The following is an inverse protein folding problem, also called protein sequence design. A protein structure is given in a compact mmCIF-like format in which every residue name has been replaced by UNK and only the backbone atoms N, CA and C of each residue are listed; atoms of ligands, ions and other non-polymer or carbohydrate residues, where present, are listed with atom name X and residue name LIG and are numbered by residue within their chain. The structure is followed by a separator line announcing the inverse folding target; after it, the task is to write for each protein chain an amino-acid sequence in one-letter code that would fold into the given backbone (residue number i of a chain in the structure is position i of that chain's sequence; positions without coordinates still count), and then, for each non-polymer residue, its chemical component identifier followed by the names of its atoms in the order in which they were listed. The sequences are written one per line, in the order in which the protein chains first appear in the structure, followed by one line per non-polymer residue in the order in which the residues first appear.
data_IF_446061262167
#
_entry.id   IF_446061262167
#
_cell.length_a   1.000
_cell.length_b   1.000
_cell.length_c   1.000
_cell.angle_alpha   90.00
_cell.angle_beta   90.00
_cell.angle_gamma   90.00
#
_symmetry.space_group_name_H-M   'P 1'
#
loop_
_entity.id
_entity.type
_entity.pdbx_description
1 polymer ?
#
# COMPACT_ATOMS: atom_id res chain seq x y z
N UNK A 1 33.76 58.92 10.72
CA UNK A 1 32.71 58.25 11.20
C UNK A 1 32.94 57.19 10.95
N UNK A 2 32.94 55.90 11.91
CA UNK A 2 32.86 54.05 11.29
C UNK A 2 31.98 53.88 10.76
N UNK A 3 32.49 53.42 9.51
CA UNK A 3 31.29 52.67 8.47
C UNK A 3 31.06 51.27 9.07
N UNK A 4 29.67 51.40 10.03
CA UNK A 4 29.33 49.91 10.51
C UNK A 4 28.88 49.06 9.17
N UNK A 5 29.83 48.09 8.96
CA UNK A 5 29.83 47.21 8.03
C UNK A 5 28.30 46.51 8.29
N UNK A 6 27.53 46.08 7.75
CA UNK A 6 26.62 45.12 7.89
C UNK A 6 27.05 43.82 7.33
N UNK A 7 26.95 42.59 8.76
CA UNK A 7 27.74 41.68 8.68
C UNK A 7 27.01 40.87 7.70
N UNK A 8 27.44 40.46 6.48
CA UNK A 8 26.97 39.18 5.07
C UNK A 8 26.38 38.32 5.55
N UNK A 9 25.06 38.23 5.57
CA UNK A 9 24.54 37.12 6.01
C UNK A 9 24.98 35.86 5.01
N UNK A 10 25.72 34.93 5.33
CA UNK A 10 26.01 33.64 4.22
C UNK A 10 24.60 33.00 4.95
N UNK A 11 23.78 32.79 3.52
CA UNK A 11 22.88 31.74 3.86
C UNK A 11 23.99 30.55 3.09
N UNK A 12 24.25 29.65 4.68
CA UNK A 12 24.80 28.72 3.78
C UNK A 12 23.21 27.47 3.45
N UNK A 13 23.68 27.14 2.39
CA UNK A 13 22.61 26.70 1.49
C UNK A 13 22.56 24.71 1.98
N UNK A 14 21.18 24.89 2.57
CA UNK A 14 20.71 23.28 3.05
C UNK A 14 21.27 21.95 2.49
N UNK A 15 22.29 21.62 2.88
CA UNK A 15 23.28 20.36 2.79
C UNK A 15 22.43 19.02 2.74
N UNK A 16 21.92 18.71 1.63
CA UNK A 16 20.78 17.70 1.16
C UNK A 16 21.27 16.29 1.74
N UNK A 17 21.26 16.42 2.71
CA UNK A 17 21.47 14.34 3.13
C UNK A 17 19.88 14.36 2.84
N UNK A 18 19.75 13.71 1.50
CA UNK A 18 18.43 12.97 1.17
C UNK A 18 19.02 11.52 0.36
N UNK A 19 19.71 11.07 0.24
CA UNK A 19 20.10 9.82 -0.69
C UNK A 19 19.86 8.58 0.12
N UNK A 20 19.23 8.21 0.94
CA UNK A 20 19.24 7.06 1.70
C UNK A 20 18.32 6.19 1.93
N UNK A 21 16.99 7.16 1.66
CA UNK A 21 15.61 6.92 3.14
C UNK A 21 14.93 6.47 1.29
N UNK A 22 14.86 6.67 0.20
CA UNK A 22 13.83 6.52 -0.67
C UNK A 22 13.61 5.12 -0.97
N UNK A 23 14.66 4.29 -1.30
CA UNK A 23 13.99 2.55 -1.39
C UNK A 23 13.31 1.92 -0.36
N UNK A 24 13.35 2.67 1.19
CA UNK A 24 12.38 1.75 2.05
C UNK A 24 10.68 2.59 1.98
N UNK A 25 10.67 3.68 1.25
CA UNK A 25 9.32 3.97 1.47
C UNK A 25 8.63 3.03 0.25
N UNK A 26 9.24 2.79 -0.63
CA UNK A 26 8.83 2.21 -2.19
C UNK A 26 8.09 0.70 -1.66
N UNK A 27 9.53 0.14 -0.38
CA UNK A 27 9.20 -0.98 -0.03
C UNK A 27 8.25 -1.32 0.97
N UNK A 28 7.74 -0.01 1.74
CA UNK A 28 6.89 -0.21 2.85
C UNK A 28 5.67 -0.37 2.17
N UNK A 29 5.53 0.74 1.19
CA UNK A 29 4.05 1.14 0.51
C UNK A 29 3.60 -0.28 -0.58
N UNK A 30 4.65 -0.88 -0.69
CA UNK A 30 4.54 -2.81 -1.16
C UNK A 30 3.93 -3.29 -0.32
N UNK A 31 4.65 -3.24 1.14
CA UNK A 31 4.54 -4.12 2.03
C UNK A 31 3.21 -3.67 2.85
N UNK A 32 2.94 -2.77 2.85
CA UNK A 32 1.33 -2.14 2.91
C UNK A 32 0.07 -2.95 2.33
N UNK A 33 -0.03 -2.99 0.12
CA UNK A 33 -0.34 -2.86 -0.07
C UNK A 33 -0.22 -4.53 -0.32
N UNK A 34 0.46 -5.09 -0.09
CA UNK A 34 0.40 -6.95 0.13
C UNK A 34 -0.20 -7.38 1.52
N UNK A 35 -0.48 -6.47 2.71
CA UNK A 35 -0.86 -6.60 4.15
C UNK A 35 -2.46 -6.03 3.38
N UNK A 36 -2.63 -5.43 2.77
CA UNK A 36 -4.34 -4.95 2.42
C UNK A 36 -4.66 -6.49 1.65
N UNK A 37 -4.05 -6.91 0.86
CA UNK A 37 -4.86 -8.23 0.08
C UNK A 37 -4.42 -9.35 1.09
N UNK A 38 -3.59 -9.34 1.71
CA UNK A 38 -4.19 -10.64 2.73
C UNK A 38 -4.94 -10.49 3.98
N UNK A 39 -5.37 -9.25 4.53
CA UNK A 39 -6.56 -9.07 5.19
C UNK A 39 -7.73 -9.46 4.43
N UNK A 40 -8.10 -9.01 3.32
CA UNK A 40 -9.07 -9.37 2.47
C UNK A 40 -9.17 -10.98 2.28
N UNK A 41 -8.07 -11.37 1.89
CA UNK A 41 -8.31 -12.65 1.48
C UNK A 41 -8.45 -14.07 3.11
N UNK A 42 -7.75 -12.81 4.54
CA UNK A 42 -8.81 -14.01 5.71
C UNK A 42 -9.50 -13.86 5.60
N UNK A 43 -10.25 -12.23 5.43
CA UNK A 43 -11.85 -11.94 6.07
C UNK A 43 -13.00 -12.88 4.86
N UNK A 44 -12.55 -13.29 3.63
CA UNK A 44 -13.05 -14.01 2.58
C UNK A 44 -12.76 -15.50 3.53
N UNK A 45 -12.33 -16.27 3.43
CA UNK A 45 -11.79 -17.52 4.38
C UNK A 45 -12.92 -17.38 5.71
N UNK A 46 -12.75 -16.47 6.54
CA UNK A 46 -13.52 -16.52 7.61
C UNK A 46 -15.54 -16.23 7.55
N UNK A 47 -15.25 -15.61 6.41
CA UNK A 47 -16.90 -15.88 5.70
C UNK A 47 -17.21 -17.29 5.17
N UNK A 48 -16.25 -17.76 4.01
CA UNK A 48 -16.67 -19.37 4.07
C UNK A 48 -16.68 -19.79 5.20
N UNK A 49 -16.02 -20.22 6.00
CA UNK A 49 -15.74 -21.09 7.41
C UNK A 49 -17.33 -20.61 8.17
N UNK A 50 -17.61 -19.43 8.13
CA UNK A 50 -18.98 -19.03 8.33
C UNK A 50 -20.09 -19.95 7.76
N UNK A 51 -20.07 -19.86 6.40
CA UNK A 51 -21.28 -20.05 5.48
C UNK A 51 -21.06 -21.65 5.33
N UNK A 52 -20.18 -22.11 5.64
CA UNK A 52 -19.91 -23.60 5.58
C UNK A 52 -20.74 -24.14 7.01
N UNK A 53 -20.66 -23.59 7.96
CA UNK A 53 -21.00 -23.75 9.56
C UNK A 53 -22.13 -23.52 9.32
N UNK A 54 -23.00 -22.75 9.07
CA UNK A 54 -24.44 -22.75 8.78
C UNK A 54 -25.03 -23.59 7.40
N UNK A 55 -24.22 -23.98 6.55
CA UNK A 55 -24.56 -25.12 5.47
C UNK A 55 -24.61 -26.77 6.01
N UNK A 56 -23.70 -26.31 7.46
CA UNK A 56 -23.66 -27.60 7.77
C UNK A 56 -24.87 -28.23 9.00
N UNK A 57 -25.48 -27.00 9.17
CA UNK A 57 -27.30 -27.25 9.99
C UNK A 57 -27.98 -27.78 9.03
N UNK A 58 -27.91 -27.76 7.86
CA UNK A 58 -29.25 -27.66 7.08
C UNK A 58 -28.82 -29.60 6.37
N UNK A 59 -27.57 -29.85 6.34
CA UNK A 59 -27.24 -30.67 5.24
C UNK A 59 -26.90 -31.56 6.32
N UNK A 60 -26.79 -31.71 7.35
CA UNK A 60 -26.24 -32.55 8.58
C UNK A 60 -27.26 -33.84 8.85
N UNK A 61 -27.69 -35.03 8.79
CA UNK A 61 -28.67 -36.01 8.83
C UNK A 61 -28.66 -36.16 10.46
N UNK A 62 -27.90 -36.12 11.34
CA UNK A 62 -27.44 -36.32 12.66
C UNK A 62 -27.13 -35.25 13.24
N UNK A 63 -27.72 -34.97 14.77
CA UNK A 63 -27.35 -33.90 15.36
C UNK A 63 -26.13 -34.22 15.94
N UNK A 64 -24.92 -35.25 16.12
CA UNK A 64 -23.90 -35.61 16.18
C UNK A 64 -22.62 -35.06 15.25
N UNK A 65 -23.03 -35.55 14.07
CA UNK A 65 -22.72 -34.82 12.78
C UNK A 65 -22.40 -33.24 12.85
N UNK A 66 -23.69 -32.66 12.57
CA UNK A 66 -23.51 -31.33 12.92
C UNK A 66 -22.59 -30.77 14.09
N UNK A 67 -22.78 -31.15 15.34
CA UNK A 67 -21.95 -30.50 16.02
C UNK A 67 -20.82 -30.51 16.23
N UNK A 68 -19.59 -32.02 15.38
CA UNK A 68 -18.50 -32.21 14.74
C UNK A 68 -17.99 -31.51 13.94
N UNK A 69 -18.56 -31.14 12.92
CA UNK A 69 -18.65 -30.78 11.77
C UNK A 69 -18.81 -28.51 11.74
N UNK A 70 -19.56 -28.85 12.86
CA UNK A 70 -19.51 -27.28 13.42
C UNK A 70 -18.23 -26.51 14.08
N UNK A 71 -18.35 -27.62 15.18
CA UNK A 71 -17.12 -27.34 15.85
C UNK A 71 -15.39 -27.45 15.10
N UNK A 72 -15.41 -28.41 14.05
CA UNK A 72 -14.44 -28.16 13.29
C UNK A 72 -13.98 -26.86 12.56
N UNK A 73 -15.41 -26.41 12.04
CA UNK A 73 -15.35 -25.03 11.15
C UNK A 73 -15.06 -23.74 12.09
N UNK A 74 -15.72 -23.87 13.07
CA UNK A 74 -15.35 -22.92 14.17
C UNK A 74 -14.10 -22.53 14.82
N UNK A 75 -13.39 -24.30 15.15
CA UNK A 75 -11.53 -23.67 15.03
C UNK A 75 -11.11 -23.34 14.14
N UNK A 76 -11.48 -23.32 12.51
CA UNK A 76 -11.05 -22.54 11.63
C UNK A 76 -11.31 -21.40 12.06
N UNK A 77 -12.59 -20.71 12.08
CA UNK A 77 -13.15 -19.62 12.01
C UNK A 77 -12.14 -18.80 13.11
N UNK A 78 -11.61 -19.35 14.39
CA UNK A 78 -11.22 -19.07 15.62
C UNK A 78 -9.39 -19.09 14.87
N UNK A 79 -9.02 -19.82 13.89
CA UNK A 79 -7.99 -20.09 13.57
C UNK A 79 -7.48 -18.69 12.43
N UNK A 80 -8.37 -18.25 11.56
CA UNK A 80 -8.39 -17.29 11.00
C UNK A 80 -8.40 -16.24 11.76
N UNK A 81 -9.09 -15.54 12.39
CA UNK A 81 -9.20 -14.77 12.98
C UNK A 81 -8.18 -14.24 14.24
N UNK A 82 -7.19 -15.41 14.39
CA UNK A 82 -6.43 -15.13 15.22
C UNK A 82 -5.06 -14.90 13.92
N UNK A 83 -4.91 -15.02 13.09
CA UNK A 83 -4.09 -14.85 12.19
C UNK A 83 -4.46 -13.17 11.38
N UNK A 84 -5.65 -13.09 11.75
CA UNK A 84 -6.28 -11.77 11.33
C UNK A 84 -5.92 -10.37 12.34
N UNK A 85 -5.87 -10.68 13.81
CA UNK A 85 -5.28 -9.98 14.59
C UNK A 85 -3.85 -10.35 14.50
N UNK A 86 -3.23 -11.16 14.27
CA UNK A 86 -1.95 -11.22 14.57
C UNK A 86 -1.18 -10.15 13.29
N UNK A 87 -1.74 -10.27 11.71
CA UNK A 87 -1.98 -9.49 10.75
C UNK A 87 -2.01 -7.87 10.87
N UNK A 88 -2.93 -7.44 11.58
CA UNK A 88 -3.53 -6.25 12.20
C UNK A 88 -2.34 -5.59 13.30
N UNK A 89 -1.59 -6.51 13.96
CA UNK A 89 -0.70 -6.04 15.07
C UNK A 89 0.41 -6.29 14.54
N UNK A 90 0.38 -5.96 13.00
CA UNK A 90 2.31 -5.76 12.67
C UNK A 90 3.11 -7.28 12.32
N UNK A 91 2.45 -8.20 12.26
CA UNK A 91 2.78 -9.58 12.17
C UNK A 91 3.78 -9.43 10.47
N UNK A 92 4.37 -10.43 10.11
CA UNK A 92 5.38 -10.33 8.84
C UNK A 92 4.24 -10.56 7.91
N UNK A 93 3.84 -10.46 7.31
CA UNK A 93 2.98 -10.84 6.07
C UNK A 93 3.33 -12.32 5.60
N UNK A 94 4.59 -13.04 5.37
CA UNK A 94 5.04 -13.94 4.68
C UNK A 94 4.84 -15.33 5.83
N UNK A 95 4.99 -15.31 7.27
CA UNK A 95 4.39 -16.66 7.60
C UNK A 95 2.65 -16.37 8.09
N UNK A 96 1.90 -15.25 7.86
CA UNK A 96 0.66 -15.44 8.15
C UNK A 96 0.13 -15.88 7.23
N UNK A 97 0.41 -15.64 5.62
CA UNK A 97 0.09 -15.92 4.46
C UNK A 97 -0.06 -17.23 4.37
N UNK A 98 1.44 -17.95 4.69
CA UNK A 98 1.97 -19.32 4.41
C UNK A 98 0.89 -20.13 5.60
N UNK A 99 0.37 -19.57 6.81
CA UNK A 99 -0.51 -20.39 7.64
C UNK A 99 -1.60 -20.34 7.81
N UNK A 100 -2.12 -19.11 7.25
CA UNK A 100 -3.47 -19.85 6.15
C UNK A 100 -3.78 -20.27 5.31
N UNK A 101 -2.58 -20.20 4.47
CA UNK A 101 -2.65 -21.20 3.34
C UNK A 101 -2.67 -22.84 3.87
N UNK A 102 -1.64 -22.99 4.65
CA UNK A 102 -1.51 -24.33 5.59
C UNK A 102 -3.15 -24.66 5.95
N UNK A 103 -3.46 -23.91 6.71
CA UNK A 103 -4.81 -23.98 7.06
C UNK A 103 -5.99 -24.77 6.26
N UNK A 104 -5.89 -23.48 4.57
CA UNK A 104 -6.76 -24.27 3.88
C UNK A 104 -6.62 -26.13 3.28
N UNK A 105 -5.40 -26.19 3.21
CA UNK A 105 -4.63 -27.23 2.77
C UNK A 105 -5.47 -28.34 4.01
N UNK A 106 -5.52 -28.15 5.31
CA UNK A 106 -5.94 -28.71 6.46
C UNK A 106 -7.21 -28.91 6.21
N UNK A 107 -8.35 -28.12 5.76
CA UNK A 107 -9.77 -28.47 5.61
C UNK A 107 -9.88 -28.83 4.24
N UNK A 108 -8.79 -28.85 3.27
CA UNK A 108 -9.02 -29.57 1.99
C UNK A 108 -9.21 -30.91 2.33
N UNK A 109 -7.70 -31.24 3.06
CA UNK A 109 -7.65 -32.89 3.09
C UNK A 109 -8.70 -33.88 4.30
N UNK A 110 -8.98 -32.51 5.47
CA UNK A 110 -10.24 -33.10 6.27
C UNK A 110 -11.91 -33.50 5.89
N UNK A 111 -11.99 -32.80 4.53
CA UNK A 111 -13.62 -32.56 4.28
C UNK A 111 -13.72 -33.84 3.73
N UNK A 112 -12.77 -34.31 2.53
CA UNK A 112 -12.84 -36.11 2.21
C UNK A 112 -13.76 -37.43 3.23
N UNK A 113 -12.46 -37.44 4.52
CA UNK A 113 -12.35 -37.79 5.65
C UNK A 113 -13.76 -37.75 6.49
N UNK A 114 -14.39 -36.73 6.54
CA UNK A 114 -15.67 -36.18 7.29
C UNK A 114 -16.54 -36.56 6.46
N UNK A 115 -16.71 -36.43 5.40
CA UNK A 115 -17.78 -36.64 4.37
C UNK A 115 -17.91 -38.33 4.26
N UNK A 116 -16.75 -39.24 4.45
CA UNK A 116 -16.89 -40.59 4.95
C UNK A 116 -17.33 -41.16 5.81
N UNK A 117 -16.97 -40.63 7.03
CA UNK A 117 -17.36 -40.83 8.22
C UNK A 117 -18.92 -40.23 8.31
N UNK A 118 -19.71 -39.47 7.59
CA UNK A 118 -21.14 -38.97 7.76
C UNK A 118 -21.93 -39.73 7.00
N UNK A 119 -21.16 -40.03 5.73
CA UNK A 119 -22.03 -40.73 4.63
C UNK A 119 -21.84 -42.28 4.33
N UNK A 120 -20.90 -42.37 5.01
CA UNK A 120 -20.19 -43.98 4.51
C UNK A 120 -21.09 -45.25 5.29
N UNK A 121 -21.95 -45.49 4.87
CA UNK A 121 -22.38 -47.19 5.27
C UNK A 121 -21.09 -48.31 4.99
N UNK A 122 -21.28 -49.22 5.78
CA UNK A 122 -20.38 -49.87 5.99
C UNK A 122 -19.64 -50.76 4.48
N UNK A 123 -20.44 -50.35 3.86
CA UNK A 123 -20.20 -51.35 2.43
C UNK A 123 -19.88 -49.99 1.68
N UNK A 124 -19.67 -48.71 1.55
CA UNK A 124 -19.79 -47.22 0.62
C UNK A 124 -17.89 -47.22 0.83
N UNK A 125 -17.39 -47.42 -0.73
CA UNK A 125 -15.79 -47.03 -0.86
C UNK A 125 -15.16 -45.49 -0.44
N UNK A 126 -14.17 -45.48 -0.21
CA UNK A 126 -13.86 -44.19 0.03
C UNK A 126 -13.91 -43.16 -1.10
N UNK A 127 -14.25 -44.34 -2.08
CA UNK A 127 -13.70 -43.54 -3.93
C UNK A 127 -15.19 -42.77 -4.09
N UNK A 128 -16.18 -42.92 -3.16
CA UNK A 128 -17.51 -42.67 -3.63
C UNK A 128 -17.59 -41.40 -3.03
N UNK A 129 -16.25 -40.62 -2.53
CA UNK A 129 -15.81 -39.23 -1.87
C UNK A 129 -16.01 -38.13 -3.10
N UNK A 130 -15.15 -38.78 -4.27
CA UNK A 130 -14.82 -37.92 -5.49
C UNK A 130 -15.88 -37.20 -5.50
N UNK A 131 -17.09 -37.97 -5.49
CA UNK A 131 -18.53 -37.17 -6.35
C UNK A 131 -18.96 -35.61 -5.24
N UNK A 132 -18.15 -35.71 -4.18
CA UNK A 132 -18.61 -34.38 -3.56
C UNK A 132 -17.95 -33.63 -3.89
N UNK A 133 -17.93 -32.96 -5.11
CA UNK A 133 -17.68 -31.45 -5.47
C UNK A 133 -15.95 -31.02 -5.20
N UNK A 134 -15.37 -31.96 -5.11
CA UNK A 134 -14.16 -31.89 -4.59
C UNK A 134 -13.26 -31.13 -5.56
N UNK A 135 -13.34 -31.33 -6.76
CA UNK A 135 -13.07 -30.29 -7.54
C UNK A 135 -12.87 -28.65 -7.67
N UNK A 136 -14.49 -28.61 -6.92
CA UNK A 136 -15.27 -26.93 -7.16
C UNK A 136 -14.62 -26.36 -5.93
N UNK A 137 -14.31 -27.18 -4.95
CA UNK A 137 -14.05 -26.84 -3.50
C UNK A 137 -12.83 -26.67 -3.55
N UNK A 138 -11.29 -27.37 -4.58
CA UNK A 138 -10.12 -27.13 -4.87
C UNK A 138 -10.08 -26.02 -5.09
N UNK A 139 -10.73 -25.65 -6.54
CA UNK A 139 -10.55 -24.39 -7.32
C UNK A 139 -10.78 -23.39 -6.48
N UNK A 140 -12.11 -23.31 -5.89
CA UNK A 140 -12.43 -22.66 -4.75
C UNK A 140 -11.29 -21.63 -3.89
N UNK A 141 -10.59 -22.65 -3.18
CA UNK A 141 -9.31 -22.47 -2.07
C UNK A 141 -8.55 -22.27 -2.86
N UNK A 142 -8.35 -22.53 -3.85
CA UNK A 142 -6.96 -21.99 -4.88
C UNK A 142 -7.29 -20.28 -5.93
N UNK A 143 -8.46 -20.36 -5.83
CA UNK A 143 -8.54 -19.11 -5.82
C UNK A 143 -8.40 -18.07 -4.64
N UNK A 144 -9.42 -18.52 -3.95
CA UNK A 144 -9.11 -17.19 -2.91
C UNK A 144 -7.58 -17.44 -2.53
N UNK A 145 -6.85 -18.20 -2.50
CA UNK A 145 -5.18 -18.33 -1.96
C UNK A 145 -4.93 -17.08 -2.97
N UNK A 146 -4.94 -17.29 -4.29
CA UNK A 146 -4.56 -16.53 -5.29
C UNK A 146 -4.70 -14.77 -4.84
N UNK A 147 -6.15 -14.35 -4.50
CA UNK A 147 -5.93 -12.96 -3.74
C UNK A 147 -5.26 -12.46 -2.85
N UNK A 148 -4.46 -13.23 -2.68
CA UNK A 148 -3.52 -13.12 -1.31
C UNK A 148 -1.86 -12.34 -2.19
N UNK A 149 -2.51 -12.08 -3.72
CA UNK A 149 -1.17 -11.03 -3.90
C UNK A 149 0.10 -12.21 -3.56
N UNK A 150 0.38 -13.27 -3.94
CA UNK A 150 1.36 -13.72 -3.34
C UNK A 150 1.34 -15.48 -4.15
N UNK A 151 2.03 -15.50 -4.81
CA UNK A 151 2.18 -16.90 -6.08
C UNK A 151 2.61 -18.20 -5.23
N UNK A 152 3.37 -18.28 -4.22
CA UNK A 152 3.57 -19.01 -3.44
C UNK A 152 2.18 -19.67 -2.83
N UNK A 153 1.11 -19.08 -2.58
CA UNK A 153 -0.15 -19.40 -1.96
C UNK A 153 -0.49 -20.45 -2.66
N UNK A 154 -1.07 -19.51 -3.70
CA UNK A 154 -1.91 -20.90 -4.71
C UNK A 154 -1.24 -22.03 -5.39
N UNK A 155 -0.24 -21.53 -5.40
CA UNK A 155 1.14 -23.06 -5.90
C UNK A 155 1.14 -24.27 -4.53
N UNK A 156 0.88 -23.72 -3.16
CA UNK A 156 0.68 -24.83 -2.48
C UNK A 156 -0.53 -25.26 -2.29
N UNK A 157 -1.45 -24.42 -2.69
CA UNK A 157 -2.69 -24.77 -2.58
C UNK A 157 -3.37 -26.23 -3.62
N UNK A 158 -2.66 -25.82 -4.83
CA UNK A 158 -2.74 -26.96 -5.96
C UNK A 158 -2.06 -27.65 -5.66
N UNK A 159 -0.50 -27.80 -5.26
CA UNK A 159 -0.03 -28.89 -5.16
C UNK A 159 -0.99 -29.91 -4.33
N UNK A 160 -0.96 -29.57 -3.13
CA UNK A 160 -2.03 -30.19 -2.11
C UNK A 160 -3.53 -30.73 -2.80
N UNK A 161 -3.96 -30.02 -3.48
CA UNK A 161 -4.92 -30.48 -4.12
C UNK A 161 -5.31 -31.23 -5.28
N UNK A 162 -3.78 -31.46 -6.15
CA UNK A 162 -3.28 -32.49 -7.11
C UNK A 162 -2.51 -33.87 -6.23
N UNK A 163 -2.45 -33.72 -4.92
CA UNK A 163 -1.69 -34.80 -4.22
C UNK A 163 -2.81 -35.29 -3.44
N UNK A 164 -3.60 -34.77 -3.33
CA UNK A 164 -5.41 -34.88 -2.63
C UNK A 164 -5.77 -36.00 -3.66
N UNK A 165 -6.41 -35.43 -4.58
CA UNK A 165 -6.83 -36.08 -5.74
C UNK A 165 -6.15 -37.52 -6.08
N UNK A 166 -4.51 -37.26 -6.59
CA UNK A 166 -4.18 -38.46 -6.43
C UNK A 166 -4.34 -39.64 -5.38
N UNK A 167 -4.33 -39.11 -4.80
CA UNK A 167 -4.34 -40.22 -2.97
C UNK A 167 -5.55 -40.88 -3.05
N UNK A 168 -6.20 -39.82 -3.55
CA UNK A 168 -8.17 -40.51 -3.21
C UNK A 168 -8.24 -41.86 -4.52
N UNK A 169 -7.55 -41.31 -5.81
CA UNK A 169 -7.87 -42.22 -7.20
C UNK A 169 -6.72 -43.45 -6.81
N UNK A 170 -5.59 -43.49 -6.02
CA UNK A 170 -4.88 -44.24 -5.43
C UNK A 170 -5.34 -45.31 -4.62
N UNK A 171 -5.99 -45.03 -3.43
CA UNK A 171 -6.75 -45.74 -2.69
C UNK A 171 -8.28 -46.28 -3.35
N UNK A 172 -8.76 -45.52 -4.26
CA UNK A 172 -9.60 -46.73 -4.80
C UNK A 172 -9.14 -46.97 -5.60
N UNK A 173 -7.88 -47.51 -6.26
CA UNK A 173 -7.33 -48.52 -7.02
C UNK A 173 -7.10 -49.81 -6.00
N UNK A 174 -6.49 -49.44 -4.80
CA UNK A 174 -6.30 -50.45 -3.88
C UNK A 174 -7.10 -51.24 -3.31
N UNK A 175 -8.70 -50.33 -3.25
CA UNK A 175 -9.55 -51.08 -2.67
C UNK A 175 -10.31 -52.59 -2.67
N UNK A 176 -9.49 -53.45 -1.80
CA UNK A 176 -10.06 -55.10 -2.23
C UNK A 176 -11.48 -55.11 -2.30
N UNK A 177 -12.13 -53.80 -1.49
CA UNK A 177 -13.28 -54.23 -1.62
C UNK A 177 -14.23 -54.53 -2.95
N UNK A 178 -13.72 -53.44 -3.74
CA UNK A 178 -14.04 -53.30 -5.40
C UNK A 178 -13.27 -54.75 -6.24
N UNK A 179 -12.86 -55.63 -5.55
CA UNK A 179 -12.48 -56.66 -6.56
C UNK A 179 -11.50 -56.49 -7.52
N UNK A 180 -10.97 -55.33 -7.31
CA UNK A 180 -10.29 -54.89 -8.54
C UNK A 180 -10.81 -55.44 -10.36
N UNK A 181 -12.05 -55.65 -10.06
CA UNK A 181 -12.96 -55.45 -11.27
C UNK A 181 -13.55 -53.97 -11.46
N UNK A 182 -13.26 -54.08 -13.08
CA UNK A 182 -13.28 -52.09 -13.34
C UNK A 182 -14.23 -51.62 -13.50
N UNK A 183 -15.36 -52.76 -14.07
CA UNK A 183 -16.97 -52.95 -13.36
C UNK A 183 -17.37 -52.12 -12.43
N UNK A 184 -16.83 -52.88 -11.15
CA UNK A 184 -16.98 -52.43 -9.94
C UNK A 184 -16.65 -50.69 -9.30
N UNK A 185 -15.61 -50.41 -9.87
CA UNK A 185 -14.94 -49.46 -9.80
C UNK A 185 -15.44 -48.02 -10.81
N UNK A 186 -16.31 -48.56 -11.64
CA UNK A 186 -16.98 -47.73 -12.87
C UNK A 186 -18.49 -47.50 -11.82
N UNK A 187 -18.88 -48.11 -11.21
CA UNK A 187 -19.96 -48.59 -10.93
C UNK A 187 -20.25 -47.15 -9.81
N UNK A 188 -18.99 -47.58 -8.44
CA UNK A 188 -18.56 -46.86 -7.43
C UNK A 188 -18.50 -45.09 -7.54
N UNK A 189 -18.30 -44.94 -8.93
CA UNK A 189 -17.17 -43.53 -9.49
C UNK A 189 -18.99 -43.08 -10.07
N UNK A 190 -19.85 -43.60 -10.67
CA UNK A 190 -20.84 -43.57 -11.43
C UNK A 190 -20.88 -43.50 -12.27
N UNK A 191 -22.29 -42.93 -13.54
CA UNK A 191 -22.13 -42.83 -14.42
C UNK A 191 -21.19 -41.31 -14.73
N UNK A 192 -20.18 -41.58 -15.86
CA UNK A 192 -20.16 -40.42 -16.16
C UNK A 192 -18.35 -40.44 -15.89
N UNK A 193 -18.07 -40.82 -14.92
CA UNK A 193 -16.60 -40.90 -14.33
C UNK A 193 -15.93 -42.26 -13.80
N UNK A 194 -14.30 -42.09 -14.93
CA UNK A 194 -13.55 -43.16 -15.08
C UNK A 194 -13.00 -42.80 -14.18
N UNK A 195 -11.87 -43.95 -13.35
CA UNK A 195 -11.06 -43.92 -12.98
C UNK A 195 -9.56 -43.00 -13.34
N UNK A 196 -9.54 -42.91 -14.38
CA UNK A 196 -8.66 -42.47 -15.21
C UNK A 196 -8.96 -40.89 -15.42
N UNK A 197 -10.52 -40.77 -15.01
CA UNK A 197 -10.66 -38.98 -14.88
C UNK A 197 -10.16 -38.51 -13.47
N UNK A 198 -10.71 -39.33 -12.62
CA UNK A 198 -9.86 -39.08 -11.47
C UNK A 198 -8.47 -39.02 -10.92
N UNK A 199 -8.27 -40.20 -11.78
CA UNK A 199 -6.83 -39.88 -11.12
C UNK A 199 -5.60 -39.36 -12.10
N UNK A 200 -6.45 -38.61 -13.10
CA UNK A 200 -5.78 -38.18 -14.42
C UNK A 200 -5.93 -36.69 -15.25
N UNK A 201 -7.41 -36.53 -15.38
CA UNK A 201 -7.75 -35.50 -16.21
C UNK A 201 -8.37 -34.25 -14.98
N UNK A 202 -9.04 -35.14 -13.84
CA UNK A 202 -9.02 -33.93 -12.63
C UNK A 202 -7.63 -33.51 -11.99
N UNK A 203 -6.98 -34.41 -11.66
CA UNK A 203 -5.69 -33.70 -11.23
C UNK A 203 -4.82 -32.12 -12.63
N UNK A 204 -4.79 -33.10 -13.73
CA UNK A 204 -4.23 -32.05 -14.51
C UNK A 204 -5.16 -30.42 -14.89
N UNK A 205 -6.33 -30.47 -14.85
CA UNK A 205 -7.13 -29.44 -14.50
C UNK A 205 -7.03 -28.56 -13.50
N UNK A 206 -6.88 -29.01 -12.10
CA UNK A 206 -6.80 -28.68 -10.99
C UNK A 206 -5.13 -28.03 -11.14
N UNK A 207 -3.94 -28.56 -12.03
CA UNK A 207 -2.76 -28.19 -12.02
C UNK A 207 -2.87 -26.86 -13.06
N UNK A 208 -3.66 -27.13 -14.11
CA UNK A 208 -3.58 -25.67 -14.99
C UNK A 208 -4.13 -24.85 -14.76
N UNK A 209 -5.34 -24.86 -14.02
CA UNK A 209 -6.39 -23.94 -13.41
C UNK A 209 -5.21 -23.03 -12.03
N UNK A 210 -4.25 -24.17 -11.34
CA UNK A 210 -3.49 -23.41 -10.33
C UNK A 210 -2.56 -22.64 -11.25
N UNK A 211 -1.90 -23.24 -11.93
CA UNK A 211 -0.82 -22.68 -12.48
C UNK A 211 -1.18 -20.95 -12.95
N UNK A 212 -2.70 -21.12 -13.92
CA UNK A 212 -3.08 -19.90 -14.24
C UNK A 212 -3.44 -19.40 -13.31
N UNK A 213 -3.86 -19.34 -12.08
CA UNK A 213 -4.03 -18.57 -10.79
C UNK A 213 -2.81 -17.97 -10.07
N UNK A 214 -1.66 -18.53 -9.98
CA UNK A 214 -0.71 -18.37 -9.44
C UNK A 214 0.42 -17.25 -10.41
N UNK A 215 -0.30 -17.70 -11.92
CA UNK A 215 0.64 -16.55 -13.33
C UNK A 215 -0.28 -15.25 -12.86
N UNK A 216 -1.57 -15.55 -12.61
CA UNK A 216 -2.29 -14.00 -12.56
C UNK A 216 -1.99 -12.91 -11.00
N UNK A 217 -1.63 -14.20 -10.31
CA UNK A 217 -1.24 -13.66 -8.77
C UNK A 217 0.18 -12.90 -9.08
N UNK A 218 1.08 -13.59 -9.78
CA UNK A 218 2.56 -13.24 -9.85
C UNK A 218 2.45 -11.78 -10.93
N UNK A 219 1.36 -11.81 -11.73
CA UNK A 219 1.43 -10.90 -13.27
C UNK A 219 0.56 -9.10 -11.98
N UNK A 220 -0.21 -9.79 -11.18
CA UNK A 220 -1.00 -8.61 -10.39
C UNK A 220 -0.24 -8.28 -9.47
N UNK A 221 1.00 -8.78 -9.14
CA UNK A 221 2.39 -8.69 -8.00
C UNK A 221 2.96 -7.28 -8.74
N UNK A 222 3.76 -8.27 -9.74
CA UNK A 222 4.74 -7.60 -10.81
C UNK A 222 4.06 -6.08 -11.07
N UNK A 223 2.33 -5.88 -11.25
CA UNK A 223 1.46 -4.58 -11.95
C UNK A 223 1.62 -3.65 -10.83
N UNK A 224 1.46 -3.84 -9.20
CA UNK A 224 1.23 -3.45 -8.16
C UNK A 224 2.50 -2.59 -7.99
N UNK A 225 4.15 -3.38 -8.08
CA UNK A 225 5.27 -3.04 -7.89
C UNK A 225 5.34 -2.07 -9.08
N UNK A 226 5.23 -1.93 -10.23
CA UNK A 226 5.23 -1.18 -10.90
C UNK A 226 4.61 -0.02 -10.72
N UNK A 227 3.20 -0.02 -10.10
CA UNK A 227 2.67 1.46 -10.18
C UNK A 227 2.76 1.80 -8.64
N UNK A 228 3.37 1.25 -7.94
CA UNK A 228 4.30 2.16 -6.97
C UNK A 228 5.60 2.88 -7.37
N UNK A 229 6.43 2.23 -7.72
CA UNK A 229 7.49 2.28 -8.94
C UNK A 229 7.11 4.13 -9.15
N UNK A 230 6.21 3.97 -10.37
CA UNK A 230 5.76 5.42 -10.60
C UNK A 230 5.11 6.26 -9.67
N UNK A 231 4.35 6.08 -9.05
CA UNK A 231 3.72 7.13 -8.00
C UNK A 231 4.77 7.58 -7.21
N UNK A 232 5.89 6.86 -6.52
CA UNK A 232 6.75 7.14 -6.19
C UNK A 232 8.02 8.10 -7.01
N UNK A 233 8.03 7.83 -8.06
CA UNK A 233 9.11 8.64 -9.11
C UNK A 233 8.22 9.86 -9.19
N UNK A 234 6.57 10.15 -9.93
CA UNK A 234 6.00 11.39 -9.60
C UNK A 234 6.08 12.08 -8.57
N UNK A 235 5.91 11.51 -7.44
CA UNK A 235 6.16 12.06 -5.77
C UNK A 235 7.20 12.90 -5.70
N UNK A 236 8.67 12.22 -6.33
CA UNK A 236 9.95 13.13 -6.60
C UNK A 236 9.81 13.97 -7.07
N UNK A 237 9.19 13.96 -8.58
CA UNK A 237 9.84 15.09 -9.96
C UNK A 237 8.52 15.85 -8.95
N UNK A 238 7.48 15.88 -8.32
CA UNK A 238 6.86 17.05 -7.99
C UNK A 238 7.12 17.56 -6.79
N UNK A 239 8.14 17.17 -6.05
CA UNK A 239 8.76 18.03 -4.97
C UNK A 239 9.73 18.83 -5.59
N UNK A 240 10.93 18.03 -6.53
CA UNK A 240 12.03 18.86 -7.28
C UNK A 240 11.49 19.96 -8.17
N UNK A 241 10.13 20.17 -8.74
CA UNK A 241 9.55 21.12 -9.58
C UNK A 241 9.12 22.42 -8.34
N UNK A 242 8.76 21.64 -7.08
CA UNK A 242 8.00 22.69 -6.42
C UNK A 242 9.54 23.71 -5.53
N UNK A 243 10.68 22.58 -5.32
CA UNK A 243 11.74 23.38 -5.25
C UNK A 243 12.69 24.41 -6.09
N UNK A 244 12.40 24.21 -7.39
CA UNK A 244 12.53 24.96 -8.40
C UNK A 244 11.34 25.74 -8.50
N UNK A 245 10.47 25.90 -8.34
CA UNK A 245 9.59 27.07 -8.31
C UNK A 245 9.68 28.19 -7.02
N UNK A 246 10.31 27.31 -6.19
CA UNK A 246 10.65 28.24 -4.82
C UNK A 246 11.69 29.40 -5.15
N UNK A 247 12.76 28.41 -5.40
CA UNK A 247 13.88 29.09 -5.71
C UNK A 247 13.97 30.40 -7.01
N UNK A 248 12.68 30.24 -7.93
CA UNK A 248 12.93 30.89 -8.63
C UNK A 248 12.05 32.39 -8.18
N UNK A 249 11.17 31.93 -7.42
CA UNK A 249 10.53 33.00 -6.43
C UNK A 249 11.35 33.74 -5.86
N UNK A 250 11.98 33.36 -4.97
CA UNK A 250 12.91 33.69 -3.85
C UNK A 250 14.16 34.51 -5.10
N UNK A 251 14.29 34.30 -5.92
CA UNK A 251 15.35 35.20 -6.63
C UNK A 251 14.57 36.46 -7.60
N UNK A 252 13.29 35.88 -8.30
CA UNK A 252 12.44 37.23 -8.68
C UNK A 252 12.03 38.27 -7.52
N UNK A 253 12.33 37.41 -5.85
CA UNK A 253 12.09 38.80 -4.94
C UNK A 253 13.14 39.52 -4.86
N UNK A 254 14.23 38.81 -4.75
CA UNK A 254 15.57 39.25 -4.72
C UNK A 254 15.33 40.63 -5.62
N UNK A 255 15.27 40.07 -6.89
CA UNK A 255 15.63 40.76 -7.99
C UNK A 255 14.70 42.32 -7.72
N UNK A 256 13.35 42.24 -7.74
CA UNK A 256 12.25 43.15 -6.98
C UNK A 256 12.89 43.85 -5.72
N UNK A 257 13.41 43.38 -4.99
CA UNK A 257 14.11 44.33 -3.67
C UNK A 257 15.06 45.12 -4.04
N UNK A 258 16.16 44.61 -4.71
CA UNK A 258 17.25 45.42 -5.08
C UNK A 258 16.59 46.79 -6.01
N UNK A 259 15.14 46.43 -7.09
CA UNK A 259 14.88 47.43 -7.93
C UNK A 259 14.44 48.15 -6.70
N UNK A 260 13.57 48.11 -5.91
CA UNK A 260 12.92 48.75 -5.10
C UNK A 260 14.02 49.74 -4.19
N UNK A 261 14.81 49.16 -3.92
CA UNK A 261 15.93 49.85 -3.11
C UNK A 261 16.72 51.17 -3.92
N UNK A 262 16.58 50.19 -5.26
CA UNK A 262 17.37 51.56 -6.20
C UNK A 262 15.93 53.06 -6.35
N UNK A 263 14.83 52.26 -6.76
CA UNK A 263 13.74 53.58 -6.97
C UNK A 263 13.63 54.50 -6.05
N UNK A 264 13.64 53.98 -4.43
CA UNK A 264 13.80 54.32 -3.09
C UNK A 264 14.61 55.17 -2.84
N UNK A 265 15.70 55.18 -2.88
CA UNK A 265 16.92 55.81 -2.61
C UNK A 265 17.45 56.90 -3.78
N UNK A 266 16.82 56.99 -4.83
CA UNK A 266 16.82 57.86 -5.93
C UNK A 266 15.96 59.48 -5.49
N UNK A 267 14.64 59.12 -4.93
CA UNK A 267 13.93 60.47 -4.39
C UNK A 267 14.43 60.69 -3.20
N UNK A 268 14.68 59.79 -2.27
CA UNK A 268 15.65 59.97 -0.73
C UNK A 268 16.34 60.78 -0.45
N UNK A 269 17.45 60.48 -1.80
CA UNK A 269 18.99 61.43 -2.32
C UNK A 269 18.31 62.70 -2.76
N UNK A 270 17.45 63.07 -3.12
CA UNK A 270 16.78 64.15 -3.87
C UNK A 270 16.18 64.94 -2.98
N UNK A 271 15.56 64.30 -1.62
CA UNK A 271 14.87 65.01 -0.06
C UNK A 271 15.97 65.84 0.50
N UNK A 272 17.22 64.86 0.16
CA UNK A 272 18.29 64.88 1.29
C UNK A 272 19.17 66.33 0.52
N UNK A 273 19.10 66.01 -0.13
CA UNK A 273 19.78 67.35 -1.40
C UNK A 273 18.93 68.50 -1.00
N UNK A 274 18.01 68.77 -1.69
CA UNK A 274 16.92 69.71 -1.34
C UNK A 274 16.67 70.11 0.46
N UNK A 275 17.29 69.16 1.24
CA UNK A 275 16.93 69.73 2.69
C UNK A 275 18.35 70.28 2.76
N UNK A 276 19.47 69.78 2.62
CA UNK A 276 20.72 70.25 2.96
C UNK A 276 20.61 71.81 2.40
N UNK A 277 20.29 72.01 0.87
CA UNK A 277 20.19 73.19 0.14
C UNK A 277 19.11 73.94 1.11
N UNK A 278 18.49 73.84 1.44
CA UNK A 278 17.10 74.29 2.37
C UNK A 278 17.62 75.40 3.66
N UNK A 279 18.57 74.19 4.62
CA UNK A 279 19.45 74.44 5.58
C UNK A 279 20.52 75.73 5.40
N UNK A 280 21.31 75.57 4.47
CA UNK A 280 22.27 76.31 3.71
C UNK A 280 22.02 77.72 3.17
N UNK A 281 20.51 77.60 2.70
CA UNK A 281 19.48 78.84 2.10
C UNK A 281 19.20 79.76 3.46
N UNK A 282 18.58 78.90 4.65
CA UNK A 282 18.32 79.80 5.70
C UNK A 282 19.61 80.13 6.57
N UNK A 283 20.77 79.12 6.97
CA UNK A 283 21.99 79.59 7.73
C UNK A 283 22.41 81.00 6.79
N UNK A 284 22.59 81.45 5.17
CA UNK A 284 22.65 82.44 4.69
C UNK A 284 22.34 83.14 5.27
N UNK A 285 20.73 83.60 5.19
CA UNK A 285 19.88 84.58 5.34
C UNK A 285 19.90 85.11 7.29
N UNK A 286 20.16 84.49 7.78
CA UNK A 286 20.54 84.22 9.18
C UNK A 286 21.83 85.15 9.24
N UNK A 287 22.96 84.69 8.60
CA UNK A 287 24.08 85.32 8.56
C UNK A 287 23.96 87.08 8.14
N UNK A 288 23.37 87.10 7.08
CA UNK A 288 23.21 88.23 6.55
C UNK A 288 22.20 89.49 7.58
N UNK A 289 21.26 88.82 7.66
CA UNK A 289 20.52 89.70 9.05
C UNK A 289 21.13 90.06 10.07
N UNK A 290 22.28 89.22 10.42
CA UNK A 290 22.71 89.01 11.77
C UNK A 290 23.77 90.37 11.44
N UNK A 291 24.22 90.44 10.27
CA UNK A 291 25.71 91.46 9.63
C UNK A 291 24.65 92.87 9.34
N UNK A 292 23.67 92.95 8.80
CA UNK A 292 22.66 93.87 8.98
C UNK A 292 22.60 94.47 9.99
N UNK A 293 21.82 93.88 11.03
CA UNK A 293 21.61 94.44 13.05
C UNK A 293 22.58 94.93 13.42
N UNK A 294 24.06 94.32 13.25
CA UNK A 294 24.98 94.35 13.69
C UNK A 294 26.30 96.09 13.09
N UNK A 295 26.03 95.90 12.04
CA UNK A 295 26.46 96.90 11.12
C UNK A 295 25.27 97.40 10.05
N UNK A 296 24.34 98.41 10.68
CA UNK A 296 23.27 98.73 9.79
C UNK A 296 23.96 99.80 8.67
N UNK A 297 24.27 99.38 7.46
CA UNK A 297 24.22 100.25 6.34
C UNK A 297 24.21 101.57 6.22
N UNK A 298 24.94 102.41 6.29
CA UNK A 298 25.36 103.72 6.39
C UNK A 298 24.29 104.67 5.42
N UNK A 299 23.83 104.10 4.41
CA UNK A 299 22.38 104.39 4.11
C UNK A 299 21.45 104.64 4.99
N UNK A 300 21.14 103.99 5.86
CA UNK A 300 20.11 103.70 6.87
C UNK A 300 20.61 104.49 8.02
N UNK A 301 21.27 104.52 8.31
CA UNK A 301 21.71 105.57 9.37
C UNK A 301 22.04 106.83 8.48
N UNK A 302 21.64 106.93 6.83
CA UNK A 302 21.68 108.52 6.80
C UNK A 302 19.87 109.16 6.59
N UNK A 303 19.30 107.85 6.16
CA UNK A 303 18.03 108.05 6.21
C UNK A 303 17.30 108.60 7.15
N UNK A 304 17.62 107.71 8.50
CA UNK A 304 17.00 108.15 10.22
C UNK A 304 17.63 109.55 10.71
N UNK A 305 18.64 110.07 10.01
CA UNK A 305 19.92 111.25 10.19
C UNK A 305 18.82 112.85 9.78
N UNK A 306 18.03 112.43 8.58
CA UNK A 306 16.72 113.46 7.81
C UNK A 306 15.42 113.49 8.30
N UNK A 307 15.32 112.75 9.10
CA UNK A 307 14.08 113.10 9.79
C UNK A 307 14.32 113.75 11.13
#
# INVERSE_FOLDING_TARGET
MPSDRIPAITILPPTLHLASTDTSTAAELLAERERVSLIWATRIRMGFCLFASLLTLFVAGRRSEAIVLGLLFLLFFLLQLFLLRRLMAGARADHVGLFGTLADVAILCTLPVIWHVIYSNEFTPLLHLSKHNLTATSLALITVNGLALRPLNPIVMTVAAVALHVFLALVGIFDSRLGGSSQALLEALGDGMSALDLAFVTPVIIAIAGAFVALAAHAARSTVHEAVGREHAEGQLRQQQLELVLEAKMAAVSDLVAGVEHEVNNPLGAMRSSTDTGTRAVSRIRQELETVITEPPASLLRSLAND
#
